data_IF_054324063510
#
_entry.id   IF_054324063510
#
_cell.length_a   1.000
_cell.length_b   1.000
_cell.length_c   1.000
_cell.angle_alpha   90.00
_cell.angle_beta   90.00
_cell.angle_gamma   90.00
#
_symmetry.space_group_name_H-M   'P 1'
#
loop_
_entity.id
_entity.type
_entity.pdbx_description
1 polymer ?
#
# COMPACT_ATOMS: atom_id res chain seq x y z
N UNK A 1 -15.51 -13.05 -2.45
CA UNK A 1 -15.82 -12.73 -3.16
C UNK A 1 -16.60 -11.48 -3.48
N UNK A 2 -16.07 -9.89 -3.52
CA UNK A 2 -16.61 -8.97 -3.68
C UNK A 2 -17.68 -8.89 -5.02
N UNK A 3 -18.70 -8.56 -4.71
CA UNK A 3 -19.61 -8.28 -6.02
C UNK A 3 -19.95 -6.83 -5.93
N UNK A 4 -19.92 -6.27 -4.77
CA UNK A 4 -19.69 -4.63 -4.73
C UNK A 4 -18.28 -3.98 -3.77
N UNK A 5 -17.97 -3.05 -3.99
CA UNK A 5 -16.59 -2.12 -3.57
C UNK A 5 -16.89 -2.21 -1.93
N UNK A 6 -15.73 -2.86 -1.64
CA UNK A 6 -15.85 -2.52 0.08
C UNK A 6 -16.25 -1.16 0.46
N UNK A 7 -16.73 -1.50 1.77
CA UNK A 7 -17.23 -0.02 2.65
C UNK A 7 -16.02 0.74 2.24
N UNK A 8 -14.95 0.52 3.05
CA UNK A 8 -13.60 1.35 3.64
C UNK A 8 -13.12 1.63 2.19
N UNK A 9 -13.18 0.64 0.93
CA UNK A 9 -12.68 1.94 -0.41
C UNK A 9 -13.52 2.65 -1.09
N UNK A 10 -14.80 2.51 -0.27
CA UNK A 10 -15.92 3.60 -1.12
C UNK A 10 -15.69 4.73 -0.30
N UNK A 11 -15.07 4.64 1.10
CA UNK A 11 -15.37 6.35 2.04
C UNK A 11 -13.56 7.04 1.50
N UNK A 12 -12.73 6.28 0.75
CA UNK A 12 -11.63 7.16 -0.13
C UNK A 12 -12.31 8.21 -1.09
N UNK A 13 -13.61 7.76 -1.56
CA UNK A 13 -13.85 8.50 -2.99
C UNK A 13 -13.57 8.06 -3.78
N UNK A 14 -12.72 6.81 -4.27
CA UNK A 14 -12.22 6.42 -5.53
C UNK A 14 -13.35 5.16 -6.15
N UNK A 15 -13.56 4.88 -6.96
CA UNK A 15 -14.53 3.94 -7.47
C UNK A 15 -13.41 3.38 -8.10
N UNK A 16 -13.38 1.73 -8.15
CA UNK A 16 -12.71 0.63 -8.81
C UNK A 16 -14.02 0.58 -9.93
N UNK A 17 -12.66 0.40 -11.14
CA UNK A 17 -13.66 -0.22 -12.75
C UNK A 17 -14.20 -1.90 -12.20
N UNK A 18 -14.94 -2.45 -12.96
CA UNK A 18 -14.84 -3.97 -12.91
C UNK A 18 -14.10 -4.24 -13.08
N UNK A 19 -12.93 -4.90 -14.23
CA UNK A 19 -11.89 -5.25 -14.30
C UNK A 19 -10.69 -5.39 -12.92
N UNK A 20 -10.69 -3.82 -12.57
CA UNK A 20 -9.99 -3.73 -11.49
C UNK A 20 -10.89 -4.44 -10.18
N UNK A 21 -11.83 -4.63 -10.01
CA UNK A 21 -12.03 -5.48 -8.80
C UNK A 21 -12.35 -6.81 -9.09
N UNK A 22 -12.05 -7.33 -10.68
CA UNK A 22 -11.93 -9.02 -10.61
C UNK A 22 -10.65 -8.95 -10.46
N UNK A 23 -9.13 -8.49 -10.48
CA UNK A 23 -8.05 -8.31 -10.66
C UNK A 23 -7.69 -8.45 -9.37
N UNK A 24 -8.72 -7.57 -8.41
CA UNK A 24 -8.54 -7.84 -6.77
C UNK A 24 -8.91 -9.21 -6.08
N UNK A 25 -10.17 -9.53 -6.53
CA UNK A 25 -10.52 -10.95 -6.63
C UNK A 25 -9.81 -12.11 -6.43
N UNK A 26 -9.17 -12.09 -7.31
CA UNK A 26 -8.53 -13.10 -7.90
C UNK A 26 -7.29 -13.31 -7.35
N UNK A 27 -6.51 -12.06 -7.25
CA UNK A 27 -5.37 -11.96 -5.76
C UNK A 27 -5.80 -12.02 -5.00
N UNK A 28 -6.84 -11.93 -4.20
CA UNK A 28 -7.22 -12.20 -2.85
C UNK A 28 -7.43 -13.99 -2.38
N UNK A 29 -7.85 -14.55 -3.94
CA UNK A 29 -8.51 -15.94 -4.14
C UNK A 29 -6.74 -16.55 -3.94
N UNK A 30 -6.05 -16.10 -4.73
CA UNK A 30 -4.27 -16.82 -5.19
C UNK A 30 -3.77 -16.76 -4.12
N UNK A 31 -3.93 -15.33 -3.24
CA UNK A 31 -3.66 -15.03 -1.74
C UNK A 31 -4.09 -15.93 -0.74
N UNK A 32 -5.31 -16.50 -0.87
CA UNK A 32 -5.77 -17.25 0.11
C UNK A 32 -5.11 -18.82 -0.05
N UNK A 33 -5.18 -19.27 -1.26
CA UNK A 33 -4.70 -20.68 -1.11
C UNK A 33 -2.94 -20.30 -1.48
N UNK A 34 -2.13 -19.16 -0.75
CA UNK A 34 -1.02 -19.59 -0.88
C UNK A 34 -0.26 -19.55 -1.92
N UNK A 35 -0.79 -18.89 -3.36
CA UNK A 35 -0.18 -18.86 -4.69
C UNK A 35 0.55 -17.71 -4.80
N UNK A 36 1.77 -17.36 -5.37
CA UNK A 36 2.07 -16.41 -5.88
C UNK A 36 1.62 -15.73 -7.27
N UNK A 37 1.72 -14.68 -7.30
CA UNK A 37 0.56 -14.51 -8.61
C UNK A 37 1.44 -13.57 -9.43
N UNK A 38 1.70 -13.20 -10.62
CA UNK A 38 1.94 -12.20 -11.44
C UNK A 38 0.43 -11.14 -11.88
N UNK A 39 0.75 -10.14 -11.82
CA UNK A 39 -0.57 -9.36 -12.74
C UNK A 39 0.19 -8.97 -13.51
N UNK A 40 -0.18 -9.05 -14.91
CA UNK A 40 0.79 -8.86 -16.46
C UNK A 40 -1.32 -8.19 -17.12
N UNK A 41 -1.38 -7.01 -17.08
CA UNK A 41 -2.61 -6.40 -17.33
C UNK A 41 -1.90 -5.19 -18.07
N UNK A 42 -2.37 -4.29 -19.10
CA UNK A 42 -1.99 -3.38 -20.15
C UNK A 42 -1.44 -2.78 -19.39
N UNK A 43 -0.14 -1.85 -19.31
CA UNK A 43 0.09 -0.47 -18.93
C UNK A 43 -0.79 0.42 -18.68
N UNK A 44 -1.51 1.21 -17.70
CA UNK A 44 -2.34 2.39 -17.65
C UNK A 44 -3.66 1.87 -17.09
N UNK A 45 -3.82 0.65 -17.12
CA UNK A 45 -5.07 -0.16 -16.78
C UNK A 45 -5.01 -0.41 -14.80
N UNK A 46 -4.27 0.44 -14.47
CA UNK A 46 -4.21 0.90 -13.04
C UNK A 46 -4.05 -0.69 -11.75
N UNK A 47 -2.96 -1.25 -12.69
CA UNK A 47 -2.09 -2.18 -11.46
C UNK A 47 -1.64 -1.98 -10.22
N UNK A 48 -1.00 -0.45 -10.57
CA UNK A 48 -0.91 0.14 -9.10
C UNK A 48 -1.96 0.32 -7.83
N UNK A 49 -2.87 0.48 -8.44
CA UNK A 49 -4.54 0.67 -7.50
C UNK A 49 -5.11 -0.43 -7.03
N UNK A 50 -4.83 -1.20 -8.11
CA UNK A 50 -5.01 -2.75 -7.85
C UNK A 50 -4.48 -3.47 -6.79
N UNK A 51 -3.11 -3.32 -6.65
CA UNK A 51 -2.14 -3.86 -5.78
C UNK A 51 -2.16 -2.94 -4.48
N UNK A 52 -2.68 -2.18 -4.56
CA UNK A 52 -3.04 -1.00 -2.90
C UNK A 52 -4.08 -1.54 -2.46
N UNK A 53 -4.89 -1.59 -3.63
CA UNK A 53 -6.25 -2.44 -2.69
C UNK A 53 -6.29 -3.47 -2.15
N UNK A 54 -5.63 -4.31 -2.61
CA UNK A 54 -5.13 -5.62 -2.34
C UNK A 54 -4.75 -5.58 -1.35
N UNK A 55 -3.58 -4.82 -0.92
CA UNK A 55 -2.38 -4.67 0.69
C UNK A 55 -3.72 -4.13 1.26
N UNK A 56 -4.44 -3.10 1.19
CA UNK A 56 -5.46 -2.46 2.20
C UNK A 56 -6.75 -3.45 2.76
N UNK A 57 -7.11 -4.79 1.86
CA UNK A 57 -7.94 -5.35 2.06
C UNK A 57 -7.72 -6.12 3.19
N UNK A 58 -5.94 -7.08 3.08
CA UNK A 58 -5.57 -7.65 3.98
C UNK A 58 -5.68 -7.18 5.17
N UNK A 59 -5.27 -5.81 5.21
CA UNK A 59 -5.13 -4.93 6.61
C UNK A 59 -5.99 -4.83 7.34
N UNK A 60 -7.13 -4.65 6.08
CA UNK A 60 -8.87 -3.52 6.66
C UNK A 60 -9.38 -5.36 7.46
N UNK A 61 -9.49 -6.11 6.90
CA UNK A 61 -9.77 -7.30 7.22
C UNK A 61 -9.42 -8.23 8.04
N UNK A 62 -7.86 -7.69 8.82
CA UNK A 62 -7.31 -8.47 9.73
C UNK A 62 -6.44 -10.00 9.41
N UNK A 63 -6.43 -9.60 8.31
CA UNK A 63 -5.43 -10.92 7.18
C UNK A 63 -4.40 -10.80 7.63
N UNK A 64 -3.59 -9.52 7.46
CA UNK A 64 -1.92 -9.65 7.82
C UNK A 64 -2.10 -7.88 8.03
N UNK A 65 -1.35 -8.02 8.83
CA UNK A 65 -0.90 -6.65 9.69
C UNK A 65 0.36 -5.61 9.59
N UNK A 66 1.09 -7.38 9.10
CA UNK A 66 2.59 -7.44 8.72
C UNK A 66 3.51 -6.82 7.61
N UNK A 67 4.44 -6.32 7.38
CA UNK A 67 5.48 -5.72 6.93
C UNK A 67 5.36 -5.99 5.43
N UNK A 68 4.68 -4.83 4.43
CA UNK A 68 4.76 -5.48 2.96
C UNK A 68 5.64 -4.49 2.40
N UNK A 69 6.30 -5.12 1.94
CA UNK A 69 7.65 -4.60 0.47
C UNK A 69 7.23 -3.83 -0.79
N UNK A 70 7.07 -3.16 -0.80
CA UNK A 70 6.90 -2.96 -2.62
C UNK A 70 7.74 -2.22 -2.99
N UNK A 71 8.78 -2.66 -3.69
CA UNK A 71 9.71 -2.26 -4.90
C UNK A 71 9.25 -1.94 -5.98
N UNK A 72 9.69 -0.48 -6.25
CA UNK A 72 9.18 0.17 -7.99
C UNK A 72 10.42 1.29 -7.94
N UNK A 73 10.60 1.55 -9.22
CA UNK A 73 11.65 2.09 -9.77
C UNK A 73 11.21 3.79 -9.18
N UNK A 74 13.42 4.61 -9.14
CA UNK A 74 12.60 5.70 -8.42
C UNK A 74 12.02 6.92 -8.94
N UNK A 75 11.49 7.36 -9.94
CA UNK A 75 10.36 8.02 -10.79
C UNK A 75 9.34 7.82 -10.68
N UNK A 76 8.99 6.51 -9.95
CA UNK A 76 7.58 6.61 -9.93
C UNK A 76 7.03 6.00 -8.12
N UNK A 77 7.77 6.12 -7.55
CA UNK A 77 7.77 5.91 -6.03
C UNK A 77 6.96 7.68 -5.49
N UNK A 78 6.82 8.36 -5.83
CA UNK A 78 6.26 10.10 -5.64
C UNK A 78 4.77 9.23 -5.66
N UNK A 79 4.39 8.86 -7.48
CA UNK A 79 3.43 8.15 -7.76
C UNK A 79 2.52 6.99 -6.61
N UNK A 80 3.60 5.93 -6.00
CA UNK A 80 2.94 5.27 -5.37
C UNK A 80 2.56 5.54 -4.02
N UNK A 81 3.36 6.46 -3.68
CA UNK A 81 3.05 7.52 -2.11
C UNK A 81 1.61 8.18 -2.52
N UNK A 82 1.38 8.98 -3.09
CA UNK A 82 0.14 9.61 -3.52
C UNK A 82 -1.08 8.45 -3.61
N UNK A 83 -0.76 7.51 -4.44
CA UNK A 83 -1.89 6.40 -4.60
C UNK A 83 -2.15 5.70 -2.93
N UNK A 84 -1.08 5.47 -2.25
CA UNK A 84 -1.33 5.15 -1.25
C UNK A 84 -1.65 6.10 0.00
N UNK A 85 -2.08 7.37 -0.41
CA UNK A 85 -2.00 8.27 0.08
C UNK A 85 -4.02 8.58 0.52
N UNK A 86 -4.32 8.00 -1.00
CA UNK A 86 -5.99 8.27 -1.64
C UNK A 86 -6.17 7.20 -1.12
N UNK A 87 -5.85 5.77 -1.82
CA UNK A 87 -6.19 4.65 -1.95
C UNK A 87 -6.35 3.63 -0.36
N UNK A 88 -5.23 4.06 0.69
CA UNK A 88 -5.50 3.50 1.99
C UNK A 88 -4.53 4.05 2.83
N UNK A 89 -5.36 5.70 3.47
CA UNK A 89 -5.19 6.82 4.43
C UNK A 89 -4.60 5.96 5.39
N UNK A 90 -4.81 4.73 5.69
CA UNK A 90 -4.81 4.25 7.41
C UNK A 90 -3.73 3.47 7.29
N UNK A 91 -2.98 3.17 5.79
CA UNK A 91 -2.14 2.67 6.07
C UNK A 91 -0.62 3.32 6.37
N UNK A 92 0.34 2.97 7.21
CA UNK A 92 1.58 3.76 7.25
C UNK A 92 2.42 3.02 6.41
N UNK A 93 3.08 4.68 5.64
CA UNK A 93 3.70 3.89 4.33
C UNK A 93 4.54 4.99 4.55
N UNK A 94 6.05 4.12 4.58
CA UNK A 94 7.33 4.63 4.23
C UNK A 94 8.31 4.68 3.23
N UNK A 95 8.49 5.76 2.55
CA UNK A 95 9.43 5.63 1.28
C UNK A 95 10.93 5.49 1.84
N UNK A 96 11.50 4.17 1.51
CA UNK A 96 12.68 4.31 1.61
C UNK A 96 13.53 4.47 0.27
N UNK A 97 14.09 5.43 0.09
CA UNK A 97 14.91 6.75 -0.84
C UNK A 97 15.71 7.54 -0.08
N UNK A 98 16.49 8.20 -0.92
CA UNK A 98 17.76 9.40 -0.33
C UNK A 98 18.85 8.87 -0.24
N UNK A 99 19.76 9.83 0.55
CA UNK A 99 21.23 9.72 0.88
C UNK A 99 21.18 8.92 1.77
N UNK A 100 22.60 8.62 2.24
CA UNK A 100 23.29 7.59 2.76
C UNK A 100 22.49 8.18 4.09
N UNK A 101 22.22 9.03 4.53
CA UNK A 101 22.12 9.90 6.09
C UNK A 101 20.81 9.81 6.18
N UNK A 102 19.69 10.11 5.14
CA UNK A 102 18.73 10.12 4.71
C UNK A 102 17.71 8.66 5.39
N UNK A 103 18.76 7.80 4.99
CA UNK A 103 18.39 6.27 4.85
C UNK A 103 18.91 5.59 6.29
N UNK A 104 20.01 6.36 6.60
CA UNK A 104 20.46 5.94 7.80
C UNK A 104 19.40 6.34 9.30
N UNK A 105 18.53 7.60 8.96
CA UNK A 105 17.01 8.46 9.85
C UNK A 105 16.02 7.30 9.83
N UNK A 106 15.74 7.31 8.43
CA UNK A 106 14.54 5.93 8.22
C UNK A 106 15.09 4.66 9.42
N UNK A 107 15.60 4.34 9.01
CA UNK A 107 16.39 3.06 9.68
C UNK A 107 16.49 2.84 11.54
N UNK A 108 16.59 4.28 11.84
CA UNK A 108 16.97 4.26 13.38
C UNK A 108 15.37 4.92 14.25
N UNK A 109 14.39 5.40 13.00
CA UNK A 109 13.06 5.84 13.71
C UNK A 109 11.92 5.09 13.02
N UNK A 110 12.24 4.39 12.09
CA UNK A 110 10.59 3.81 11.73
C UNK A 110 10.67 2.49 11.11
N UNK A 111 11.95 1.60 11.80
CA UNK A 111 12.04 0.57 11.65
C UNK A 111 12.09 -0.37 13.08
N UNK A 112 11.77 0.52 13.80
CA UNK A 112 11.26 -0.52 15.52
C UNK A 112 10.33 -0.92 15.04
N UNK A 113 10.29 -2.43 15.42
CA UNK A 113 9.27 -3.21 15.83
C UNK A 113 8.84 -2.80 16.97
N UNK A 114 8.77 -2.30 17.80
CA UNK A 114 8.25 -1.78 19.08
C UNK A 114 6.77 -1.34 19.26
N UNK A 115 6.05 -2.76 19.47
CA UNK A 115 4.38 -2.95 19.45
C UNK A 115 4.07 -1.50 19.78
N UNK A 116 4.59 -0.47 20.57
CA UNK A 116 4.00 0.17 21.34
C UNK A 116 4.62 1.88 20.30
N UNK A 117 5.23 1.91 19.34
CA UNK A 117 5.54 2.83 18.69
C UNK A 117 4.65 2.95 17.30
N UNK A 118 3.19 1.94 17.52
CA UNK A 118 2.50 2.31 16.75
C UNK A 118 1.43 3.13 17.17
N UNK A 119 1.21 3.52 18.41
CA UNK A 119 0.37 4.62 19.10
C UNK A 119 1.08 6.07 18.92
N UNK A 120 2.40 6.20 18.65
CA UNK A 120 2.82 7.74 18.46
C UNK A 120 2.80 8.16 16.91
N UNK A 121 1.60 8.56 16.95
CA UNK A 121 0.88 9.21 15.67
C UNK A 121 1.72 10.24 15.00
N UNK A 122 3.23 10.59 14.78
CA UNK A 122 4.02 11.21 14.32
C UNK A 122 3.73 10.91 12.66
N UNK A 123 3.01 11.16 11.79
CA UNK A 123 2.49 11.08 10.44
C UNK A 123 3.72 11.55 9.65
N UNK A 124 4.99 10.96 9.36
CA UNK A 124 6.29 11.58 8.65
C UNK A 124 6.30 12.20 7.01
N UNK A 125 5.43 12.80 7.38
CA UNK A 125 4.92 14.51 6.24
C UNK A 125 5.74 15.42 5.41
N UNK A 126 6.57 15.49 7.32
CA UNK A 126 6.72 17.31 6.85
C UNK A 126 8.40 16.64 7.42
N UNK A 127 9.29 16.17 6.79
CA UNK A 127 11.26 16.53 6.77
C UNK A 127 10.65 17.19 5.50
N UNK A 128 10.99 18.66 5.29
CA UNK A 128 11.01 19.85 4.32
C UNK A 128 12.72 19.47 4.60
N UNK A 129 13.41 19.15 3.35
CA UNK A 129 14.95 19.33 3.25
C UNK A 129 15.01 21.19 3.37
N UNK A 130 15.98 21.67 3.65
CA UNK A 130 16.02 23.00 3.39
C UNK A 130 17.61 23.21 2.35
#
# INVERSE_FOLDING_TARGET
RYEKQPAYLDETGGKLHEYQREGLNWLRFSWAQGTNTILADEMGLGKTIQTISFLYSLMKEGHSQGPFLVSAPLSTLVNWEREFEFWAPDMYVVTYAGDKESRATIRNFDFSFDEDAFKSGLKAYKLKVC
#
